data_IF_271970766717
#
_entry.id   IF_271970766717
#
_cell.length_a   1.000
_cell.length_b   1.000
_cell.length_c   1.000
_cell.angle_alpha   90.00
_cell.angle_beta   90.00
_cell.angle_gamma   90.00
#
_symmetry.space_group_name_H-M   'P 1'
#
loop_
_entity.id
_entity.type
_entity.pdbx_description
1 polymer ?
#
# COMPACT_ATOMS: atom_id res chain seq x y z
N UNK A 1 -61.85 -18.96 29.32
CA UNK A 1 -60.46 -19.40 30.15
C UNK A 1 -59.56 -19.40 29.40
N UNK A 2 -58.77 -18.70 28.11
CA UNK A 2 -58.00 -19.36 26.99
C UNK A 2 -56.54 -19.12 27.77
N UNK A 3 -56.27 -20.88 26.97
CA UNK A 3 -54.78 -21.16 27.09
C UNK A 3 -54.33 -21.57 25.42
N UNK A 4 -53.40 -20.66 25.07
CA UNK A 4 -53.18 -20.12 23.79
C UNK A 4 -52.00 -20.48 23.16
N UNK A 5 -51.46 -21.12 22.15
CA UNK A 5 -50.18 -21.83 22.28
C UNK A 5 -49.04 -21.03 22.24
N UNK A 6 -47.54 -21.37 21.84
CA UNK A 6 -46.41 -20.77 22.02
C UNK A 6 -46.06 -21.04 20.74
N UNK A 7 -45.47 -20.18 19.72
CA UNK A 7 -44.91 -20.49 18.85
C UNK A 7 -43.89 -19.57 18.53
N UNK A 8 -42.53 -19.38 18.34
CA UNK A 8 -41.56 -18.55 17.40
C UNK A 8 -40.29 -18.27 18.32
N UNK A 9 -38.99 -19.07 18.19
CA UNK A 9 -37.85 -18.85 18.90
C UNK A 9 -37.38 -18.51 17.51
N UNK A 10 -37.36 -17.52 17.19
CA UNK A 10 -36.58 -16.18 16.37
C UNK A 10 -35.34 -15.88 16.76
N UNK A 11 -33.97 -16.66 16.36
CA UNK A 11 -32.65 -16.26 16.83
C UNK A 11 -32.48 -14.71 16.27
N UNK A 12 -32.73 -14.01 17.42
CA UNK A 12 -31.51 -12.65 17.00
C UNK A 12 -30.33 -12.56 16.59
N UNK A 13 -30.42 -12.78 15.60
CA UNK A 13 -28.98 -11.77 15.20
C UNK A 13 -28.31 -10.71 15.56
N UNK A 14 -27.71 -10.70 16.24
CA UNK A 14 -26.92 -9.44 17.15
C UNK A 14 -26.11 -8.50 15.44
N UNK A 15 -27.42 -7.66 14.86
CA UNK A 15 -27.11 -6.89 14.61
C UNK A 15 -26.74 -5.63 14.88
N UNK A 16 -25.35 -5.03 14.57
CA UNK A 16 -24.90 -4.10 14.91
C UNK A 16 -25.54 -2.56 14.79
N UNK A 17 -26.75 -3.03 14.62
CA UNK A 17 -27.36 -1.38 13.70
C UNK A 17 -27.65 -0.50 14.24
N UNK A 18 -27.93 -0.77 15.76
CA UNK A 18 -28.90 0.49 16.39
C UNK A 18 -28.43 1.42 17.44
N UNK A 19 -27.34 1.61 17.85
CA UNK A 19 -26.27 2.11 19.25
C UNK A 19 -24.98 3.11 18.60
N UNK A 20 -25.41 3.44 16.82
CA UNK A 20 -24.21 4.47 16.28
C UNK A 20 -25.52 5.46 15.53
N UNK A 21 -26.60 5.90 15.81
CA UNK A 21 -27.35 6.58 15.66
C UNK A 21 -27.78 7.77 16.11
N UNK A 22 -26.68 8.00 17.66
CA UNK A 22 -27.30 9.59 18.33
C UNK A 22 -26.38 9.56 18.95
N UNK A 23 -25.39 9.79 18.37
CA UNK A 23 -23.88 10.57 19.11
C UNK A 23 -22.86 11.32 17.84
N UNK A 24 -23.56 12.87 18.15
CA UNK A 24 -22.83 13.93 16.80
C UNK A 24 -21.55 13.13 15.96
N UNK A 25 -22.09 12.74 15.21
CA UNK A 25 -20.55 12.51 13.90
C UNK A 25 -19.72 14.29 13.97
N UNK A 26 -18.85 14.34 14.75
CA UNK A 26 -17.89 15.66 14.56
C UNK A 26 -17.54 14.86 13.05
N UNK A 27 -17.87 15.90 12.03
CA UNK A 27 -17.11 16.01 10.91
C UNK A 27 -15.50 15.82 11.69
N UNK A 28 -14.87 15.21 11.35
CA UNK A 28 -13.72 15.64 11.58
C UNK A 28 -12.96 16.41 9.93
N UNK A 29 -12.14 17.69 10.60
CA UNK A 29 -12.56 18.37 9.40
C UNK A 29 -11.23 17.71 8.48
N UNK A 30 -11.07 17.91 7.13
CA UNK A 30 -10.28 17.09 6.08
C UNK A 30 -8.75 17.74 6.08
N UNK A 31 -8.09 17.19 6.58
CA UNK A 31 -6.45 17.16 6.54
C UNK A 31 -6.14 18.40 6.16
N UNK A 32 -5.20 19.83 6.06
CA UNK A 32 -4.97 20.40 5.02
C UNK A 32 -4.39 19.58 3.51
N UNK A 33 -4.89 19.94 2.58
CA UNK A 33 -4.12 19.59 1.65
C UNK A 33 -2.86 19.83 1.42
N UNK A 34 -1.82 19.09 1.16
CA UNK A 34 -0.36 19.42 1.20
C UNK A 34 0.30 19.39 -0.29
N UNK A 35 -0.04 18.32 -0.59
CA UNK A 35 0.44 18.17 -2.14
C UNK A 35 -0.21 18.09 -3.53
N UNK A 36 -0.04 18.55 -4.63
CA UNK A 36 -0.39 18.87 -5.76
C UNK A 36 0.40 17.76 -6.94
N UNK A 37 -0.39 17.04 -7.57
CA UNK A 37 0.09 16.41 -8.95
C UNK A 37 -0.46 16.70 -9.73
N UNK A 38 0.76 17.22 -10.74
CA UNK A 38 0.40 17.54 -12.41
C UNK A 38 0.68 16.46 -13.42
N UNK A 39 -0.23 15.97 -13.91
CA UNK A 39 -0.16 14.95 -15.05
C UNK A 39 0.49 15.34 -16.05
N UNK A 40 1.72 15.09 -16.88
CA UNK A 40 2.23 15.47 -18.23
C UNK A 40 2.10 14.32 -19.10
N UNK A 41 2.10 14.79 -20.82
CA UNK A 41 2.08 14.14 -21.11
C UNK A 41 3.07 13.72 -22.23
N UNK A 42 4.53 12.38 -22.30
CA UNK A 42 5.27 12.54 -22.94
C UNK A 42 6.02 11.16 -22.55
N UNK A 43 6.33 10.28 -23.41
CA UNK A 43 7.03 9.10 -23.52
C UNK A 43 7.53 8.50 -22.38
N UNK A 44 7.00 7.09 -22.24
CA UNK A 44 7.51 6.13 -21.39
C UNK A 44 9.41 5.95 -21.29
N UNK A 45 9.62 6.30 -20.14
CA UNK A 45 11.25 6.03 -19.42
C UNK A 45 10.57 5.61 -18.24
N UNK A 46 10.61 4.68 -18.14
CA UNK A 46 11.27 3.56 -16.26
C UNK A 46 11.72 4.17 -15.74
N UNK A 47 11.54 5.14 -14.54
CA UNK A 47 12.64 5.61 -13.67
C UNK A 47 12.60 4.49 -12.08
N UNK A 48 13.98 3.99 -12.49
CA UNK A 48 14.40 3.20 -11.18
C UNK A 48 14.59 3.86 -10.17
N UNK A 49 13.56 3.91 -9.40
CA UNK A 49 14.26 4.88 -8.52
C UNK A 49 14.58 4.24 -6.91
N UNK A 50 15.32 3.40 -6.87
CA UNK A 50 15.26 2.90 -5.78
C UNK A 50 16.15 3.65 -4.41
N UNK A 51 16.08 4.74 -4.53
CA UNK A 51 16.76 5.81 -3.70
C UNK A 51 15.49 6.31 -2.51
N UNK A 52 14.75 6.09 -3.44
CA UNK A 52 13.12 6.65 -2.14
C UNK A 52 12.26 5.79 -1.85
N UNK A 53 12.68 4.50 -2.52
CA UNK A 53 12.39 3.17 -1.86
C UNK A 53 12.67 2.67 -0.21
N UNK A 54 11.74 2.61 0.91
CA UNK A 54 12.07 1.81 2.32
C UNK A 54 13.39 1.11 1.90
N UNK A 55 14.55 1.19 2.73
CA UNK A 55 14.90 -0.23 2.73
C UNK A 55 15.26 -0.43 3.58
N UNK A 56 14.73 -1.67 4.05
CA UNK A 56 14.58 -2.53 5.25
C UNK A 56 16.14 -3.12 5.54
N UNK A 57 16.80 -2.83 7.11
CA UNK A 57 17.93 -3.20 7.47
C UNK A 57 19.21 -3.16 6.55
N UNK A 58 18.75 -1.28 5.52
CA UNK A 58 19.74 -1.43 4.34
C UNK A 58 21.02 -0.90 5.31
N UNK A 59 22.58 -1.38 5.27
CA UNK A 59 23.83 -1.02 5.39
C UNK A 59 24.95 -1.29 3.93
N UNK A 60 24.30 -1.70 2.69
CA UNK A 60 24.71 -1.86 1.59
C UNK A 60 23.61 -1.06 0.43
N UNK A 61 24.27 -0.71 -0.88
CA UNK A 61 23.34 -0.71 -2.19
C UNK A 61 22.54 -1.89 -2.29
N UNK A 62 21.99 -1.16 -3.28
CA UNK A 62 20.52 -2.50 -3.49
C UNK A 62 20.93 -3.10 -5.28
N UNK A 63 21.01 -4.09 -4.78
CA UNK A 63 21.46 -5.32 -5.95
C UNK A 63 20.09 -5.52 -6.64
N UNK A 64 20.49 -5.42 -7.98
CA UNK A 64 19.39 -6.65 -8.83
C UNK A 64 19.89 -8.00 -8.77
N UNK A 65 18.90 -8.81 -8.46
CA UNK A 65 19.53 -10.40 -8.88
C UNK A 65 18.29 -11.07 -9.22
N UNK A 66 18.04 -12.30 -10.06
CA UNK A 66 17.45 -13.08 -10.59
C UNK A 66 16.95 -14.49 -9.19
N UNK A 67 15.94 -15.03 -9.38
CA UNK A 67 15.64 -15.92 -8.90
C UNK A 67 16.30 -17.28 -9.74
N UNK A 68 17.16 -17.92 -9.37
CA UNK A 68 17.94 -18.88 -10.72
C UNK A 68 16.95 -20.34 -10.35
N UNK A 69 16.37 -20.71 -8.99
CA UNK A 69 15.83 -22.05 -8.26
C UNK A 69 15.28 -21.51 -7.36
N UNK A 70 13.81 -22.47 -6.88
CA UNK A 70 13.60 -22.37 -6.11
C UNK A 70 12.36 -23.88 -5.76
N UNK A 71 12.50 -23.98 -4.52
CA UNK A 71 11.63 -25.25 -3.68
C UNK A 71 10.99 -25.02 -3.16
N UNK A 72 9.58 -26.12 -2.63
CA UNK A 72 8.95 -25.71 -2.14
C UNK A 72 9.03 -26.54 -0.98
N UNK A 73 9.55 -26.00 0.61
CA UNK A 73 10.06 -27.31 1.71
C UNK A 73 8.45 -28.04 2.22
N UNK A 74 7.14 -27.39 1.89
CA UNK A 74 6.45 -27.99 2.71
C UNK A 74 5.13 -28.36 1.86
N UNK A 75 4.35 -30.03 2.48
CA UNK A 75 3.75 -30.62 1.83
C UNK A 75 2.54 -30.41 2.44
N UNK A 76 0.67 -30.29 2.07
CA UNK A 76 -0.15 -30.25 2.54
C UNK A 76 -1.30 -29.50 2.13
N UNK A 77 -2.42 -29.50 2.36
CA UNK A 77 -3.35 -28.51 1.79
C UNK A 77 -3.69 -27.10 2.91
N UNK A 78 -3.05 -27.82 4.29
CA UNK A 78 -3.04 -26.55 5.42
C UNK A 78 -2.41 -26.07 6.40
N UNK A 79 -1.56 -26.20 5.46
CA UNK A 79 0.23 -25.56 6.06
C UNK A 79 0.64 -24.43 5.17
N UNK A 80 1.28 -23.71 5.40
CA UNK A 80 1.77 -22.53 5.10
C UNK A 80 3.15 -22.63 4.05
N UNK A 81 2.74 -22.69 3.17
CA UNK A 81 3.82 -22.84 2.26
C UNK A 81 5.22 -21.77 2.64
N UNK A 82 6.46 -22.74 2.82
CA UNK A 82 7.80 -22.37 2.60
C UNK A 82 8.75 -22.57 1.34
N UNK A 83 9.24 -21.59 1.10
CA UNK A 83 9.79 -21.67 -0.01
C UNK A 83 11.17 -21.47 0.17
N UNK A 84 12.50 -22.12 -0.43
CA UNK A 84 13.48 -22.27 -0.69
C UNK A 84 14.07 -21.29 -2.08
N UNK A 85 14.94 -20.20 -1.85
CA UNK A 85 15.10 -19.47 -3.26
C UNK A 85 16.96 -19.42 -3.60
N UNK A 86 17.08 -20.35 -4.67
CA UNK A 86 18.47 -20.06 -4.97
C UNK A 86 18.42 -18.08 -5.84
N UNK A 87 19.98 -17.71 -5.25
CA UNK A 87 19.48 -16.16 -6.06
C UNK A 87 21.20 -16.14 -6.69
N UNK A 88 21.11 -15.45 -8.03
CA UNK A 88 22.23 -15.24 -8.56
C UNK A 88 23.33 -14.28 -8.00
N UNK A 89 24.45 -15.02 -7.46
CA UNK A 89 25.10 -14.56 -6.42
C UNK A 89 26.44 -13.57 -6.64
N UNK A 90 26.27 -13.17 -8.49
CA UNK A 90 27.53 -12.92 -8.90
C UNK A 90 27.36 -10.90 -8.64
N UNK A 91 26.79 -10.68 -7.64
CA UNK A 91 26.66 -9.26 -7.47
C UNK A 91 27.04 -8.66 -6.11
N UNK A 92 26.66 -9.99 -4.92
CA UNK A 92 27.49 -8.83 -3.61
C UNK A 92 27.86 -10.35 -2.93
N UNK A 93 28.89 -9.80 -1.81
CA UNK A 93 29.94 -10.61 -0.82
C UNK A 93 28.49 -10.96 0.24
N UNK A 94 28.30 -12.07 0.48
CA UNK A 94 27.27 -12.74 1.92
C UNK A 94 27.84 -13.58 2.42
N UNK A 95 28.11 -13.73 3.94
CA UNK A 95 28.17 -14.79 5.03
C UNK A 95 26.88 -15.96 5.48
N UNK A 96 27.04 -16.66 5.10
CA UNK A 96 25.96 -17.60 6.01
C UNK A 96 25.80 -16.67 6.98
N UNK A 97 24.12 -16.57 7.46
CA UNK A 97 23.41 -16.13 8.78
C UNK A 97 23.65 -14.36 8.44
N UNK A 98 24.09 -13.49 7.54
CA UNK A 98 23.66 -12.37 7.10
C UNK A 98 22.36 -12.45 6.70
N UNK A 99 21.56 -10.73 7.11
CA UNK A 99 20.35 -10.67 6.70
C UNK A 99 19.96 -10.46 5.25
N UNK A 100 19.24 -10.55 4.35
CA UNK A 100 18.66 -9.39 3.09
C UNK A 100 17.34 -9.12 3.39
N UNK A 101 17.65 -7.92 2.76
CA UNK A 101 16.38 -6.84 2.85
C UNK A 101 15.93 -6.94 1.18
N UNK A 102 14.69 -7.59 0.78
CA UNK A 102 13.88 -7.29 -0.29
C UNK A 102 13.19 -6.47 -0.46
N UNK A 103 12.63 -5.88 -1.21
CA UNK A 103 12.59 -4.72 -1.99
C UNK A 103 10.39 -4.78 -2.73
N UNK A 104 9.67 -5.49 -2.19
CA UNK A 104 8.88 -5.92 -3.24
C UNK A 104 7.90 -5.00 -3.46
N UNK A 105 7.39 -5.26 -4.63
CA UNK A 105 6.36 -4.36 -5.07
C UNK A 105 4.77 -4.81 -5.11
N UNK A 106 3.79 -3.89 -5.33
CA UNK A 106 2.38 -4.37 -4.71
C UNK A 106 1.80 -5.34 -6.32
N UNK A 107 1.08 -5.96 -6.26
CA UNK A 107 0.01 -6.50 -7.32
C UNK A 107 -0.19 -5.45 -8.43
N UNK A 108 0.60 -5.81 -9.56
CA UNK A 108 -0.57 -4.88 -10.64
C UNK A 108 -1.88 -4.96 -10.57
N UNK A 109 -2.40 -5.87 -10.26
CA UNK A 109 -3.84 -6.30 -10.63
C UNK A 109 -4.50 -5.63 -9.12
N UNK A 110 -3.54 -5.89 -8.42
CA UNK A 110 -4.25 -4.92 -6.57
C UNK A 110 -4.20 -3.18 -7.14
N UNK A 111 -3.10 -2.53 -7.86
CA UNK A 111 -2.90 -1.20 -8.13
C UNK A 111 -4.12 -0.79 -9.21
N UNK A 112 -4.05 -1.95 -10.29
CA UNK A 112 -5.26 -1.77 -11.27
C UNK A 112 -6.96 -1.27 -10.73
N UNK A 113 -7.27 -2.53 -9.98
CA UNK A 113 -8.46 -2.42 -9.20
C UNK A 113 -8.54 -1.00 -8.37
N UNK A 114 -7.60 -0.69 -7.55
CA UNK A 114 -7.46 0.72 -6.74
C UNK A 114 -7.71 1.73 -8.03
N UNK A 115 -6.81 2.39 -8.87
CA UNK A 115 -6.90 3.20 -10.19
C UNK A 115 -8.32 3.25 -10.38
N UNK A 116 -9.31 2.07 -10.91
CA UNK A 116 -10.39 2.05 -11.25
C UNK A 116 -11.47 2.24 -10.13
N UNK A 117 -11.29 2.16 -9.49
CA UNK A 117 -11.98 2.50 -8.27
C UNK A 117 -11.61 3.87 -7.94
N UNK A 118 -10.82 4.49 -8.18
CA UNK A 118 -10.79 5.61 -7.68
C UNK A 118 -10.84 7.05 -9.14
N UNK A 119 -11.49 6.25 -9.87
CA UNK A 119 -11.89 6.50 -11.33
C UNK A 119 -10.90 7.39 -11.77
N UNK A 120 -9.32 7.12 -11.75
CA UNK A 120 -8.03 7.60 -12.44
C UNK A 120 -7.56 6.53 -13.11
N UNK A 121 -8.15 5.67 -13.94
CA UNK A 121 -7.25 4.57 -14.48
C UNK A 121 -6.81 5.08 -15.72
N UNK A 122 -7.46 6.24 -16.43
CA UNK A 122 -6.59 6.52 -17.77
C UNK A 122 -5.51 7.49 -17.50
N UNK A 123 -5.23 7.50 -16.34
CA UNK A 123 -4.19 8.53 -15.79
C UNK A 123 -2.91 7.21 -15.23
N UNK A 124 -2.64 5.91 -15.57
CA UNK A 124 -2.25 5.14 -14.38
C UNK A 124 -0.71 5.30 -15.48
N UNK A 125 -1.09 5.63 -16.92
CA UNK A 125 0.68 5.64 -17.06
C UNK A 125 0.84 6.86 -17.39
N UNK A 126 0.69 8.18 -16.97
CA UNK A 126 1.45 9.33 -17.26
C UNK A 126 2.01 9.81 -16.09
N UNK A 127 2.73 10.58 -16.50
CA UNK A 127 3.75 11.28 -15.77
C UNK A 127 3.90 12.23 -14.89
N UNK A 128 4.22 11.85 -13.40
CA UNK A 128 3.25 12.96 -12.65
C UNK A 128 4.51 13.51 -12.24
N UNK A 129 4.34 15.05 -11.41
CA UNK A 129 4.99 16.03 -11.02
C UNK A 129 4.79 16.04 -9.57
N UNK A 130 5.48 16.19 -8.15
CA UNK A 130 4.93 16.10 -7.04
C UNK A 130 4.93 17.21 -6.54
N UNK A 131 4.42 18.30 -6.27
CA UNK A 131 4.86 19.81 -5.85
C UNK A 131 4.00 19.92 -4.06
N UNK A 132 4.39 20.77 -3.58
CA UNK A 132 4.26 21.06 -2.39
C UNK A 132 2.70 22.60 -2.59
N UNK A 133 1.66 22.12 -2.47
CA UNK A 133 0.71 22.72 -2.50
C UNK A 133 0.86 24.81 -2.10
N UNK A 134 1.12 25.58 -2.86
CA UNK A 134 1.33 27.19 -2.40
C UNK A 134 0.27 27.66 -1.81
N UNK A 135 -1.03 27.68 -1.48
CA UNK A 135 -2.19 27.86 -0.33
C UNK A 135 -2.31 26.75 0.81
N UNK A 136 -0.87 25.74 0.69
CA UNK A 136 -1.09 24.67 2.22
C UNK A 136 -1.05 25.97 3.48
N UNK A 137 -1.83 25.31 4.41
CA UNK A 137 -1.63 25.94 6.04
C UNK A 137 -0.79 25.22 6.69
N UNK A 138 -0.10 24.22 6.13
CA UNK A 138 0.51 23.36 7.18
C UNK A 138 2.00 24.40 7.20
N UNK A 139 2.24 24.26 8.75
CA UNK A 139 3.95 24.61 9.11
C UNK A 139 4.88 23.80 8.47
N UNK A 140 5.82 24.56 7.80
CA UNK A 140 6.86 23.93 7.31
C UNK A 140 6.73 22.48 6.31
N UNK A 141 5.94 22.73 4.85
CA UNK A 141 5.25 21.72 4.18
C UNK A 141 6.61 20.73 3.86
N UNK A 142 6.93 19.52 3.65
CA UNK A 142 7.68 18.34 3.18
C UNK A 142 7.38 17.70 2.30
N UNK A 143 8.07 17.40 1.56
CA UNK A 143 7.70 16.25 0.49
C UNK A 143 7.56 14.74 0.99
N UNK A 144 6.67 14.10 0.74
CA UNK A 144 7.20 12.54 0.98
C UNK A 144 8.71 11.79 0.76
N UNK A 145 9.39 11.51 2.04
CA UNK A 145 10.75 10.90 1.60
C UNK A 145 10.61 9.60 0.20
N UNK A 146 9.67 8.96 0.66
CA UNK A 146 9.61 7.70 -0.14
C UNK A 146 8.64 7.50 -1.35
N UNK A 147 8.79 8.82 -1.91
CA UNK A 147 8.14 8.98 -2.72
C UNK A 147 9.10 10.01 -4.04
N UNK A 148 9.24 9.63 -4.72
CA UNK A 148 10.03 10.46 -6.06
C UNK A 148 9.41 11.77 -6.14
N UNK A 149 10.16 13.13 -6.68
CA UNK A 149 9.59 14.11 -6.57
C UNK A 149 8.46 14.25 -8.48
N UNK A 150 8.90 13.34 -9.48
CA UNK A 150 8.52 12.81 -10.24
C UNK A 150 8.63 11.36 -10.80
N UNK A 151 8.16 10.73 -11.89
CA UNK A 151 7.70 9.34 -12.54
C UNK A 151 6.69 9.30 -13.20
N UNK A 152 6.46 7.75 -12.87
CA UNK A 152 4.93 7.36 -13.53
C UNK A 152 4.47 7.13 -12.91
N UNK A 153 2.60 7.66 -12.59
CA UNK A 153 2.17 7.74 -11.38
C UNK A 153 1.38 6.25 -10.99
N UNK A 154 1.32 5.18 -12.13
CA UNK A 154 1.44 3.83 -11.26
C UNK A 154 2.49 3.27 -10.46
N UNK A 155 3.53 3.46 -10.93
CA UNK A 155 5.11 3.50 -9.74
C UNK A 155 5.07 3.67 -8.48
N UNK A 156 4.31 4.94 -8.18
CA UNK A 156 4.14 5.71 -6.70
C UNK A 156 3.44 3.83 -5.83
N UNK A 157 2.03 3.54 -6.48
CA UNK A 157 1.54 2.66 -5.58
C UNK A 157 1.79 1.23 -6.19
N UNK A 158 2.57 1.10 -7.35
CA UNK A 158 3.40 -0.36 -7.34
C UNK A 158 4.35 -0.43 -6.21
N UNK A 159 5.32 0.72 -6.23
CA UNK A 159 6.77 0.70 -5.56
C UNK A 159 7.05 1.40 -4.34
N UNK A 160 6.02 2.26 -3.98
CA UNK A 160 6.31 3.33 -3.01
C UNK A 160 5.53 3.44 -1.79
N UNK A 161 4.26 2.95 -2.44
CA UNK A 161 3.10 2.80 -1.14
C UNK A 161 3.01 1.41 -0.37
N UNK A 162 3.07 1.67 0.79
CA UNK A 162 1.95 0.08 1.50
C UNK A 162 0.65 0.31 1.53
N UNK A 163 -0.27 -0.04 0.10
CA UNK A 163 -1.55 -0.14 -0.34
C UNK A 163 -2.40 -1.06 0.67
N UNK A 164 -1.75 -1.72 1.67
CA UNK A 164 -2.01 -2.40 2.50
C UNK A 164 -2.23 -2.31 3.95
N UNK A 165 -1.75 -1.31 4.55
CA UNK A 165 -1.51 -0.52 5.37
C UNK A 165 -3.08 -0.32 6.18
N UNK A 166 -3.55 -0.32 7.06
CA UNK A 166 -4.74 -0.58 7.68
C UNK A 166 -4.71 1.39 7.91
N UNK A 167 -5.72 1.98 7.23
CA UNK A 167 -5.63 3.41 7.51
C UNK A 167 -6.03 4.22 8.84
N UNK A 168 -4.82 4.93 9.45
CA UNK A 168 -4.65 5.61 10.52
C UNK A 168 -6.09 6.40 10.17
N UNK A 169 -6.79 6.43 11.62
CA UNK A 169 -7.45 7.98 12.19
C UNK A 169 -6.59 9.13 12.17
N UNK A 170 -6.85 10.13 11.66
CA UNK A 170 -6.48 11.41 11.61
C UNK A 170 -6.84 11.85 13.17
N UNK A 171 -6.12 12.06 14.11
CA UNK A 171 -6.50 12.59 15.45
C UNK A 171 -6.05 14.25 14.96
N UNK A 172 -7.26 15.08 15.58
CA UNK A 172 -6.73 16.78 15.75
C UNK A 172 -6.15 16.61 16.76
N UNK A 173 -5.10 17.76 16.63
CA UNK A 173 -4.25 18.04 17.38
C UNK A 173 -4.64 19.79 17.77
#
# INVERSE_FOLDING_TARGET
MKMQDNPEHLGKHHTATTVLCYSQIITQLSPPELLSVASESTSLCTMENYDFRNRPFATSDVFESTVQDFKILTTGHDVKKIYELDLSSKAFPFMPGDVIGILPCNSHSEVKKLFTRLGVEIHMRKRYKLTIKSDTVKKNPSMPKHIPPEGILEDIFLKHLDIRKPMKKIDDE
#
